data_IF_564186311704
#
_entry.id   IF_564186311704
#
_cell.length_a   1.000
_cell.length_b   1.000
_cell.length_c   1.000
_cell.angle_alpha   90.00
_cell.angle_beta   90.00
_cell.angle_gamma   90.00
#
_symmetry.space_group_name_H-M   'P 1'
#
loop_
_entity.id
_entity.type
_entity.pdbx_description
1 polymer ?
#
# COMPACT_ATOMS: atom_id res chain seq x y z
N UNK A 1 -3.95 -26.61 3.12
CA UNK A 1 -2.61 -25.72 2.70
C UNK A 1 -2.24 -24.98 3.34
N UNK A 2 -0.94 -25.31 3.11
CA UNK A 2 -0.07 -24.79 4.22
C UNK A 2 0.96 -23.38 3.77
N UNK A 3 0.51 -22.33 4.43
CA UNK A 3 1.05 -21.00 4.40
C UNK A 3 2.44 -20.82 4.81
N UNK A 4 3.47 -20.06 4.49
CA UNK A 4 4.91 -19.81 4.83
C UNK A 4 4.85 -18.45 5.63
N UNK A 5 6.08 -18.64 6.04
CA UNK A 5 6.10 -16.93 6.27
C UNK A 5 5.97 -15.88 5.33
N UNK A 6 6.23 -16.69 4.24
CA UNK A 6 6.59 -15.20 3.61
C UNK A 6 5.70 -14.99 2.35
N UNK A 7 4.28 -15.36 3.05
CA UNK A 7 3.20 -15.16 2.73
C UNK A 7 2.25 -14.13 3.83
N UNK A 8 3.08 -13.70 4.91
CA UNK A 8 2.34 -13.32 5.74
C UNK A 8 2.78 -11.31 5.55
N UNK A 9 1.70 -10.78 6.02
CA UNK A 9 1.88 -9.50 5.70
C UNK A 9 1.25 -8.72 7.13
N UNK A 10 2.25 -8.06 7.63
CA UNK A 10 2.01 -7.01 9.31
C UNK A 10 1.83 -5.67 8.48
N UNK A 11 0.97 -4.91 9.12
CA UNK A 11 0.50 -3.66 8.90
C UNK A 11 0.65 -3.36 10.56
N UNK A 12 0.92 -2.06 10.79
CA UNK A 12 1.57 -1.37 11.86
C UNK A 12 1.06 -2.57 13.24
N UNK A 13 2.08 -3.72 12.69
CA UNK A 13 2.48 -4.51 14.02
C UNK A 13 1.45 -5.56 13.71
N UNK A 14 0.45 -5.97 12.98
CA UNK A 14 -0.42 -6.73 13.14
C UNK A 14 -0.56 -7.24 12.03
N UNK A 15 -0.58 -8.97 12.05
CA UNK A 15 -0.76 -9.54 10.69
C UNK A 15 -2.25 -9.32 10.51
N UNK A 16 -2.42 -9.25 8.95
CA UNK A 16 -3.59 -8.49 8.52
C UNK A 16 -4.40 -10.18 8.71
N UNK A 17 -5.68 -9.80 9.15
CA UNK A 17 -6.29 -10.72 9.11
C UNK A 17 -7.02 -11.75 7.98
N UNK A 18 -6.98 -12.94 7.08
CA UNK A 18 -7.40 -13.51 6.47
C UNK A 18 -6.23 -14.44 5.32
N UNK A 19 -7.01 -14.53 4.23
CA UNK A 19 -6.26 -14.93 3.26
C UNK A 19 -5.05 -13.87 2.62
N UNK A 20 -4.22 -13.67 2.19
CA UNK A 20 -3.98 -12.65 1.66
C UNK A 20 -3.83 -13.86 0.20
N UNK A 21 -4.08 -12.98 -1.06
CA UNK A 21 -4.48 -13.14 -2.06
C UNK A 21 -3.84 -12.96 -3.17
N UNK A 22 -3.02 -11.70 -3.16
CA UNK A 22 -1.87 -11.15 -3.74
C UNK A 22 -1.68 -10.03 -3.12
N UNK A 23 -0.49 -9.87 -3.58
CA UNK A 23 0.05 -8.07 -3.11
C UNK A 23 0.74 -7.89 -4.60
N UNK A 24 0.77 -6.59 -4.93
CA UNK A 24 1.36 -5.90 -5.96
C UNK A 24 1.83 -4.87 -5.20
N UNK A 25 3.05 -4.72 -6.04
CA UNK A 25 3.95 -3.73 -5.38
C UNK A 25 4.25 -2.63 -7.00
N UNK A 26 4.40 -1.55 -7.07
CA UNK A 26 4.09 -1.09 -8.13
C UNK A 26 5.65 0.18 -8.27
N UNK A 27 6.30 0.28 -8.80
CA UNK A 27 7.69 1.48 -8.41
C UNK A 27 7.96 2.32 -9.80
N UNK A 28 7.76 3.36 -10.01
CA UNK A 28 7.78 4.28 -11.52
C UNK A 28 8.86 5.38 -11.13
N UNK A 29 8.96 5.81 -12.54
CA UNK A 29 9.62 7.05 -12.91
C UNK A 29 9.15 7.75 -13.08
N UNK A 30 9.14 9.56 -12.57
CA UNK A 30 8.79 10.42 -13.17
C UNK A 30 9.62 10.69 -14.73
N UNK A 31 8.74 10.67 -15.91
CA UNK A 31 9.46 11.00 -16.98
C UNK A 31 8.84 12.43 -17.39
N UNK A 32 9.31 13.21 -17.61
CA UNK A 32 9.06 14.41 -19.28
C UNK A 32 9.09 14.39 -20.42
N UNK A 33 8.42 14.53 -20.92
CA UNK A 33 7.65 14.38 -22.31
C UNK A 33 8.17 15.95 -22.57
N UNK A 34 9.18 15.92 -23.80
CA UNK A 34 8.63 17.43 -24.48
C UNK A 34 8.12 17.60 -26.23
N UNK A 35 7.55 18.66 -26.43
CA UNK A 35 7.03 18.60 -27.62
C UNK A 35 8.28 19.72 -28.18
N UNK A 36 8.50 19.32 -29.35
CA UNK A 36 9.80 19.78 -30.48
C UNK A 36 9.32 20.04 -31.47
N UNK A 37 8.88 21.32 -31.92
CA UNK A 37 8.06 21.50 -33.16
C UNK A 37 8.66 21.22 -34.13
N UNK A 38 8.36 20.25 -35.15
CA UNK A 38 8.54 19.56 -36.25
C UNK A 38 9.36 18.52 -36.24
N UNK A 39 9.14 18.28 -35.06
CA UNK A 39 10.21 16.37 -34.89
C UNK A 39 8.88 15.78 -34.68
N UNK A 40 9.44 14.46 -34.84
CA UNK A 40 8.35 12.89 -34.37
C UNK A 40 9.12 12.67 -33.50
N UNK A 41 10.16 13.03 -33.17
CA UNK A 41 9.97 12.17 -31.82
C UNK A 41 10.23 13.14 -30.90
N UNK A 42 9.90 12.60 -29.61
CA UNK A 42 9.72 13.42 -28.38
C UNK A 42 10.48 13.24 -27.71
N UNK A 43 11.32 14.13 -27.43
CA UNK A 43 12.88 13.97 -26.28
C UNK A 43 12.10 13.97 -24.40
N UNK A 44 12.38 12.98 -23.89
CA UNK A 44 12.00 12.25 -22.48
C UNK A 44 13.01 12.63 -21.66
N UNK A 45 12.91 13.46 -20.72
CA UNK A 45 13.56 13.35 -19.53
C UNK A 45 13.68 12.80 -18.33
N UNK A 46 14.10 11.94 -17.61
CA UNK A 46 13.48 11.48 -16.26
C UNK A 46 13.76 12.31 -15.35
N UNK A 47 12.66 12.22 -14.47
CA UNK A 47 12.94 13.68 -13.70
C UNK A 47 13.50 13.41 -12.21
N UNK A 48 12.61 12.10 -11.84
CA UNK A 48 12.81 11.46 -10.28
C UNK A 48 12.54 9.88 -10.59
N UNK A 49 11.52 9.91 -9.24
CA UNK A 49 10.44 8.48 -8.80
C UNK A 49 9.53 8.53 -8.11
N UNK A 50 8.48 8.28 -8.84
CA UNK A 50 7.27 8.42 -8.36
C UNK A 50 7.35 7.71 -6.94
N UNK A 51 6.71 7.89 -5.74
CA UNK A 51 5.88 7.01 -4.59
C UNK A 51 5.77 5.51 -5.31
N UNK A 52 5.96 4.59 -4.55
CA UNK A 52 5.58 3.22 -4.52
C UNK A 52 4.31 3.10 -4.68
N UNK A 53 3.68 2.12 -5.00
CA UNK A 53 2.37 1.79 -4.45
C UNK A 53 2.10 0.52 -4.28
N UNK A 54 1.03 0.11 -3.33
CA UNK A 54 0.88 -1.47 -2.80
C UNK A 54 -0.12 -1.76 -2.79
N UNK A 55 -0.86 -2.96 -4.00
CA UNK A 55 -2.05 -3.11 -3.14
C UNK A 55 -2.30 -4.63 -2.80
N UNK A 56 -3.40 -5.10 -2.12
CA UNK A 56 -3.48 -5.99 -1.43
C UNK A 56 -4.47 -6.43 -1.75
N UNK A 57 -4.93 -7.70 -1.79
CA UNK A 57 -6.01 -8.44 -1.79
C UNK A 57 -6.09 -9.13 -1.37
N UNK A 58 -7.53 -9.48 -0.18
CA UNK A 58 -7.60 -10.50 1.59
C UNK A 58 -8.57 -11.02 0.64
N UNK A 59 -8.85 -11.95 1.16
CA UNK A 59 -10.12 -12.79 1.09
C UNK A 59 -10.09 -12.84 2.67
N UNK A 60 -11.85 -12.68 2.86
CA UNK A 60 -11.86 -13.10 4.21
C UNK A 60 -13.24 -13.64 4.33
N UNK A 61 -13.21 -14.98 4.90
CA UNK A 61 -14.18 -16.11 5.69
C UNK A 61 -14.60 -16.00 7.13
N UNK A 62 -15.92 -16.44 7.33
CA UNK A 62 -16.06 -16.58 8.63
C UNK A 62 -15.12 -17.46 9.45
N UNK A 63 -14.80 -17.02 10.50
CA UNK A 63 -14.15 -18.27 11.41
C UNK A 63 -14.76 -18.54 12.80
N UNK A 64 -14.80 -19.63 13.51
CA UNK A 64 -15.11 -20.33 14.90
C UNK A 64 -15.34 -18.84 15.94
N UNK A 65 -14.25 -17.93 15.81
CA UNK A 65 -14.17 -16.93 17.02
C UNK A 65 -14.44 -15.58 16.17
N UNK A 66 -14.85 -14.98 14.73
CA UNK A 66 -15.67 -14.23 14.20
C UNK A 66 -15.61 -13.91 12.73
N UNK A 67 -16.84 -13.48 12.40
CA UNK A 67 -17.52 -13.34 11.25
C UNK A 67 -16.44 -12.33 9.81
N UNK A 68 -16.81 -12.72 9.19
CA UNK A 68 -16.62 -12.24 8.18
C UNK A 68 -16.42 -10.43 8.06
N UNK A 69 -17.44 -10.24 8.32
CA UNK A 69 -17.87 -8.46 8.97
C UNK A 69 -16.81 -8.29 10.30
N UNK A 70 -16.88 -9.10 11.14
CA UNK A 70 -15.88 -8.86 12.07
C UNK A 70 -14.67 -8.30 12.06
N UNK A 71 -14.04 -9.02 10.94
CA UNK A 71 -13.25 -9.51 10.41
C UNK A 71 -12.67 -8.06 9.39
N UNK A 72 -13.25 -7.99 8.72
CA UNK A 72 -13.86 -6.53 7.69
C UNK A 72 -13.45 -4.82 8.72
N UNK A 73 -14.27 -5.34 9.96
CA UNK A 73 -13.90 -4.03 10.40
C UNK A 73 -12.45 -4.07 11.52
N UNK A 74 -11.85 -5.37 11.79
CA UNK A 74 -10.34 -5.29 11.70
C UNK A 74 -9.73 -4.90 11.11
N UNK A 75 -9.71 -5.16 10.20
CA UNK A 75 -8.83 -4.78 9.14
C UNK A 75 -9.29 -3.11 8.83
N UNK A 76 -10.08 -2.70 8.69
CA UNK A 76 -10.21 -1.31 8.71
C UNK A 76 -9.80 -0.59 10.08
N UNK A 77 -10.18 -1.20 10.98
CA UNK A 77 -9.60 -0.30 11.94
C UNK A 77 -8.35 -0.16 12.83
N UNK A 78 -7.47 -1.18 11.68
CA UNK A 78 -5.61 -0.75 11.14
C UNK A 78 -5.07 0.44 10.69
N UNK A 79 -6.06 0.78 9.80
CA UNK A 79 -5.95 1.98 9.05
C UNK A 79 -6.61 3.64 9.38
N UNK A 80 -8.00 3.28 10.57
CA UNK A 80 -9.03 4.07 10.16
C UNK A 80 -9.23 4.34 11.57
N UNK A 81 -8.16 4.56 12.59
CA UNK A 81 -8.20 4.85 13.78
C UNK A 81 -9.54 6.01 14.69
N UNK A 82 -10.30 5.43 15.34
CA UNK A 82 -10.91 6.35 15.99
C UNK A 82 -10.54 7.68 16.51
N UNK A 83 -10.75 9.02 16.09
CA UNK A 83 -10.09 9.98 16.18
C UNK A 83 -9.29 10.84 15.46
N UNK A 84 -8.68 10.04 14.38
CA UNK A 84 -7.50 10.33 13.62
C UNK A 84 -8.40 10.84 12.41
N UNK A 85 -7.97 12.01 12.41
CA UNK A 85 -9.19 12.51 10.60
C UNK A 85 -7.86 12.72 9.35
N UNK A 86 -6.93 12.38 9.98
CA UNK A 86 -5.79 12.39 8.56
C UNK A 86 -4.63 11.18 8.99
N UNK A 87 -4.68 10.08 7.40
CA UNK A 87 -4.01 9.17 7.85
C UNK A 87 -2.57 9.49 8.25
N UNK A 88 -1.76 8.10 9.27
CA UNK A 88 -0.65 8.15 9.62
C UNK A 88 -0.05 7.37 8.82
N UNK A 89 1.68 7.49 8.80
CA UNK A 89 2.29 6.38 8.25
C UNK A 89 2.20 5.33 8.70
N UNK A 90 2.24 4.45 8.72
CA UNK A 90 2.16 2.70 9.54
C UNK A 90 3.23 2.20 8.88
N UNK A 91 4.03 1.19 9.82
CA UNK A 91 4.67 0.40 9.30
C UNK A 91 4.30 -0.87 8.62
N UNK A 92 4.97 -1.25 7.40
CA UNK A 92 4.33 -2.30 6.65
C UNK A 92 6.27 -3.38 6.62
N UNK A 93 5.45 -5.00 6.93
CA UNK A 93 6.50 -5.87 6.83
C UNK A 93 5.92 -6.40 5.77
N UNK A 94 6.69 -7.24 4.86
CA UNK A 94 6.03 -8.20 3.74
C UNK A 94 7.63 -8.62 3.10
N UNK A 95 7.70 -9.81 2.67
CA UNK A 95 8.65 -9.98 1.69
C UNK A 95 8.77 -9.22 0.26
N UNK A 96 7.46 -9.00 -0.16
CA UNK A 96 7.42 -7.76 -1.21
C UNK A 96 7.62 -6.86 -1.28
N UNK A 97 7.08 -6.89 -0.25
CA UNK A 97 7.51 -4.94 0.42
C UNK A 97 8.77 -4.68 0.70
N UNK A 98 9.52 -5.53 1.21
CA UNK A 98 10.97 -5.24 1.48
C UNK A 98 12.12 -5.29 0.35
N UNK A 99 11.58 -6.14 -0.89
CA UNK A 99 12.10 -6.44 -1.96
C UNK A 99 12.78 -4.86 -2.55
N UNK A 100 11.57 -3.96 -2.20
CA UNK A 100 11.39 -2.90 -3.03
C UNK A 100 11.72 -1.72 -2.06
N UNK A 101 12.22 -1.76 -0.95
CA UNK A 101 12.56 -1.07 0.07
C UNK A 101 11.87 0.03 0.90
N UNK A 102 10.58 -0.30 1.05
CA UNK A 102 9.25 -0.14 1.79
C UNK A 102 9.44 -0.39 2.99
N UNK A 103 9.17 0.73 3.84
CA UNK A 103 9.28 0.77 5.29
C UNK A 103 7.71 0.77 5.93
N UNK A 104 7.48 2.03 4.87
CA UNK A 104 6.31 2.12 5.94
C UNK A 104 5.38 3.11 4.56
N UNK A 105 3.84 3.01 4.61
CA UNK A 105 3.05 3.52 3.78
C UNK A 105 2.20 4.22 4.36
N UNK A 106 1.21 5.23 3.44
CA UNK A 106 -0.12 5.28 3.87
C UNK A 106 -1.26 5.15 3.42
N UNK A 107 -2.25 4.77 4.53
CA UNK A 107 -2.98 4.17 4.08
C UNK A 107 -4.03 4.70 2.64
N UNK A 108 -4.02 4.69 1.51
CA UNK A 108 -4.92 5.15 0.58
C UNK A 108 -6.55 4.85 0.67
N UNK A 109 -6.75 3.55 0.46
CA UNK A 109 -8.29 3.12 0.54
C UNK A 109 -8.57 1.71 0.42
N UNK A 110 -9.25 1.57 1.03
CA UNK A 110 -9.84 0.27 1.37
C UNK A 110 -11.35 0.01 0.39
N UNK A 111 -11.23 -1.47 -0.49
CA UNK A 111 -12.54 -1.40 -0.72
C UNK A 111 -12.97 -3.13 -0.33
N UNK A 112 -14.08 -3.13 -0.53
CA UNK A 112 -14.53 -4.69 -0.27
C UNK A 112 -15.53 -4.76 -0.99
N UNK A 113 -16.06 -6.54 -1.56
CA UNK A 113 -16.53 -7.01 -2.42
C UNK A 113 -17.39 -8.22 -1.90
N UNK A 114 -18.59 -8.13 -1.23
CA UNK A 114 -19.52 -9.55 -1.35
C UNK A 114 -19.72 -10.97 -2.01
N UNK A 115 -18.94 -11.93 -1.62
CA UNK A 115 -18.90 -12.56 -2.96
C UNK A 115 -19.91 -13.86 -2.48
N UNK A 116 -21.53 -13.41 -2.63
CA UNK A 116 -22.43 -14.02 -2.34
C UNK A 116 -22.23 -15.54 -2.05
N UNK A 117 -22.00 -15.69 -3.36
CA UNK A 117 -22.08 -17.48 -3.96
C UNK A 117 -20.83 -18.59 -3.12
N UNK A 118 -19.68 -17.68 -2.60
CA UNK A 118 -18.83 -18.04 -1.68
C UNK A 118 -18.51 -17.79 -0.20
N UNK A 119 -19.60 -16.96 0.00
CA UNK A 119 -20.08 -16.71 1.63
C UNK A 119 -18.46 -16.21 2.06
N UNK A 120 -18.20 -15.43 1.14
CA UNK A 120 -16.99 -14.49 1.67
C UNK A 120 -16.31 -13.44 1.14
N UNK A 121 -15.52 -12.55 1.68
CA UNK A 121 -15.51 -11.23 1.05
C UNK A 121 -14.15 -10.69 0.52
N UNK A 122 -13.93 -10.36 -0.63
CA UNK A 122 -13.08 -9.81 -0.94
C UNK A 122 -12.90 -8.59 -0.82
N UNK A 123 -11.25 -8.17 -0.42
CA UNK A 123 -11.22 -6.66 0.31
C UNK A 123 -9.67 -6.31 -0.40
N UNK A 124 -9.85 -5.59 -0.90
CA UNK A 124 -9.00 -5.00 -1.59
C UNK A 124 -7.92 -3.28 -1.04
N UNK A 125 -6.96 -3.36 -0.79
CA UNK A 125 -6.28 -2.15 0.23
C UNK A 125 -5.29 -1.78 -0.91
N UNK A 126 -5.30 -0.21 -0.54
CA UNK A 126 -4.36 0.26 -1.66
C UNK A 126 -3.60 1.12 -0.57
N UNK A 127 -2.46 1.22 -0.76
CA UNK A 127 -0.88 1.98 -0.08
C UNK A 127 -0.01 2.60 -0.95
N UNK A 128 0.25 3.58 -0.64
CA UNK A 128 0.94 4.73 -0.84
C UNK A 128 2.58 4.57 -0.33
N UNK A 129 3.58 4.27 -0.49
CA UNK A 129 5.00 4.56 -0.23
C UNK A 129 4.69 5.92 0.69
N UNK A 130 5.32 5.76 2.22
CA UNK A 130 5.14 7.16 2.73
C UNK A 130 6.97 7.28 2.93
N UNK A 131 7.36 8.77 2.06
CA UNK A 131 9.04 8.84 2.27
C UNK A 131 9.27 10.19 2.84
N UNK A 132 9.64 10.23 4.41
CA UNK A 132 10.02 11.34 5.28
C UNK A 132 10.57 12.26 4.09
N UNK A 133 9.79 13.76 4.31
CA UNK A 133 10.85 14.73 3.47
C UNK A 133 12.00 14.98 4.63
N UNK A 134 12.56 15.08 4.16
CA UNK A 134 14.12 15.89 5.08
C UNK A 134 14.70 17.38 4.28
N UNK A 135 13.47 17.73 4.05
CA UNK A 135 13.62 18.91 3.43
C UNK A 135 14.35 19.83 4.57
N UNK A 136 14.38 19.40 5.08
CA UNK A 136 14.40 20.24 5.60
C UNK A 136 15.68 20.15 5.45
N UNK A 137 16.15 19.71 4.64
CA UNK A 137 17.16 19.69 4.38
C UNK A 137 17.15 20.58 4.01
N UNK A 138 17.23 20.93 3.85
CA UNK A 138 17.15 21.66 2.82
C UNK A 138 17.89 22.59 3.19
N UNK A 139 17.61 22.25 3.47
CA UNK A 139 17.72 23.18 3.07
C UNK A 139 18.62 23.74 3.79
N UNK A 140 18.44 23.53 4.09
CA UNK A 140 18.84 23.70 4.48
C UNK A 140 19.85 24.31 4.16
N UNK A 141 19.80 24.16 4.04
CA UNK A 141 20.46 24.15 4.13
C UNK A 141 20.82 25.24 4.08
N UNK A 142 20.73 25.26 4.19
CA UNK A 142 21.22 25.88 4.34
C UNK A 142 21.65 26.29 4.02
N UNK A 143 22.08 26.01 4.12
CA UNK A 143 22.33 26.41 4.80
C UNK A 143 22.82 26.51 4.78
N UNK A 144 23.09 27.15 5.04
CA UNK A 144 22.83 27.77 4.99
C UNK A 144 23.01 27.18 5.40
#
# INVERSE_FOLDING_TARGET
MIYTEDQLVKVNGVVLPGLVKSIEVKESAKIDEQEVEGSATKPKQATGYEDAKVNIELILDDTPTATKYQRLETVRALFRTPGQSVPQPIPIVSEDTAKHGIDKVLFKGITHKSEVKKDQLTVSLEFWEYVPQTIQTASSSSGS
#
